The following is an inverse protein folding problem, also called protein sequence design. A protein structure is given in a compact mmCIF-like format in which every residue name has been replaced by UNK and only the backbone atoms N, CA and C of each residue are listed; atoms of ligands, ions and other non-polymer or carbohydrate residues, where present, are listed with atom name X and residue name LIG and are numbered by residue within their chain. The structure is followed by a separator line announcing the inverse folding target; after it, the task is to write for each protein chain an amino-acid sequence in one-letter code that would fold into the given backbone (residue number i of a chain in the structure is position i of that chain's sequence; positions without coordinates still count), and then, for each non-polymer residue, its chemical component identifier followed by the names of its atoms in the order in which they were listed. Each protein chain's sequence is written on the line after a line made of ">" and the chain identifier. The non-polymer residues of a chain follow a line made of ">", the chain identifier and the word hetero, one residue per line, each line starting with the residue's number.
data_IF_895957866908
#
_entry.id   IF_895957866908
#
_cell.length_a   1.000
_cell.length_b   1.000
_cell.length_c   1.000
_cell.angle_alpha   90.00
_cell.angle_beta   90.00
_cell.angle_gamma   90.00
#
_symmetry.space_group_name_H-M   'P 1'
#
loop_
_entity.id
_entity.type
_entity.pdbx_description
1 polymer ?
#
# COMPACT_ATOMS: atom_id res chain seq x y z
N UNK A 1 -12.35 13.09 10.51
CA UNK A 1 -12.46 13.28 8.64
C UNK A 1 -11.45 13.93 8.10
N UNK A 2 -9.85 13.73 7.94
CA UNK A 2 -9.19 14.62 7.25
C UNK A 2 -8.49 13.82 5.96
N UNK A 3 -8.27 14.76 4.54
CA UNK A 3 -7.55 14.26 4.04
C UNK A 3 -6.17 13.91 3.42
N UNK A 4 -5.52 13.35 3.29
CA UNK A 4 -4.34 12.67 2.83
C UNK A 4 -4.14 12.51 1.37
N UNK A 5 -2.79 13.44 1.01
CA UNK A 5 -2.32 13.08 -0.26
C UNK A 5 -1.46 12.12 -0.36
N UNK A 6 -0.75 10.90 -1.72
CA UNK A 6 -0.11 9.98 -1.71
C UNK A 6 0.63 10.08 -2.80
N UNK A 7 1.86 10.22 -2.92
CA UNK A 7 2.11 10.25 -4.60
C UNK A 7 2.34 8.39 -4.76
N UNK A 8 2.22 8.93 -5.90
CA UNK A 8 2.43 7.73 -6.94
C UNK A 8 3.18 7.88 -8.19
N UNK A 9 4.24 7.66 -8.29
CA UNK A 9 5.33 7.64 -9.74
C UNK A 9 4.68 7.39 -10.65
N UNK A 10 5.63 7.79 -11.85
CA UNK A 10 5.03 7.80 -13.19
C UNK A 10 5.05 6.72 -13.46
N UNK A 11 5.86 5.75 -13.56
CA UNK A 11 5.79 4.24 -13.92
C UNK A 11 4.71 3.44 -12.75
N UNK A 12 4.71 3.84 -12.25
CA UNK A 12 3.34 2.94 -11.53
C UNK A 12 2.40 3.20 -11.75
N UNK A 13 1.90 4.73 -12.61
CA UNK A 13 0.81 5.27 -13.12
C UNK A 13 1.18 4.75 -14.23
N UNK A 14 2.26 4.29 -15.31
CA UNK A 14 2.43 3.80 -16.36
C UNK A 14 1.91 1.93 -16.67
N UNK A 15 2.15 1.50 -15.90
CA UNK A 15 2.06 0.01 -15.19
C UNK A 15 0.54 -0.32 -15.08
N UNK A 16 -0.27 0.57 -14.44
CA UNK A 16 -1.81 0.39 -14.17
C UNK A 16 -2.83 0.56 -15.52
N UNK A 17 -2.31 1.59 -16.34
CA UNK A 17 -2.58 1.77 -17.60
C UNK A 17 -2.17 0.94 -18.62
N UNK A 18 -1.13 0.43 -19.00
CA UNK A 18 -0.86 -0.98 -19.36
C UNK A 18 -1.30 -1.84 -19.26
N UNK A 19 -1.79 -2.29 -17.83
CA UNK A 19 -2.82 -3.50 -17.13
C UNK A 19 -4.10 -2.96 -17.46
N UNK A 20 -4.31 -1.72 -18.00
CA UNK A 20 -6.31 -1.56 -17.79
C UNK A 20 -6.61 -1.15 -16.62
N UNK A 21 -5.76 -1.13 -15.62
CA UNK A 21 -6.54 -0.60 -14.36
C UNK A 21 -6.99 0.63 -13.96
N UNK A 22 -8.30 1.01 -14.42
CA UNK A 22 -9.07 2.55 -14.23
C UNK A 22 -9.87 2.10 -12.67
N UNK A 23 -9.51 1.13 -11.76
CA UNK A 23 -10.27 1.37 -10.80
C UNK A 23 -11.59 0.26 -10.92
N UNK A 24 -12.60 0.69 -9.76
CA UNK A 24 -12.24 1.58 -9.05
C UNK A 24 -11.15 1.67 -7.63
N UNK A 25 -10.35 2.39 -7.42
CA UNK A 25 -9.46 2.37 -5.95
C UNK A 25 -10.04 1.49 -4.85
N UNK A 26 -9.66 0.84 -4.37
CA UNK A 26 -9.39 -0.10 -3.17
C UNK A 26 -8.81 -0.21 -2.18
N UNK A 27 -7.62 -0.23 -2.06
CA UNK A 27 -6.57 -0.20 -1.45
C UNK A 27 -5.16 0.76 -1.83
N UNK A 28 -4.71 2.02 -0.71
CA UNK A 28 -3.82 2.10 -0.88
C UNK A 28 -3.08 1.72 0.39
N UNK A 29 -1.82 1.18 -0.27
CA UNK A 29 -0.34 0.42 0.94
C UNK A 29 0.76 1.26 1.27
N UNK A 30 1.05 1.23 2.91
CA UNK A 30 2.18 2.06 2.84
C UNK A 30 3.13 1.27 3.52
N UNK A 31 4.36 1.70 3.43
CA UNK A 31 5.65 0.99 3.85
C UNK A 31 6.69 2.27 4.61
N UNK A 32 8.00 1.79 4.62
CA UNK A 32 8.97 2.75 4.77
C UNK A 32 9.74 3.18 3.90
N UNK A 33 9.13 2.94 2.66
CA UNK A 33 9.99 3.56 1.41
C UNK A 33 9.55 4.53 0.68
N UNK A 34 10.19 5.52 -0.12
CA UNK A 34 9.44 6.89 -0.90
C UNK A 34 8.39 6.45 -2.02
N UNK A 35 8.36 4.80 -2.36
CA UNK A 35 7.47 4.60 -3.37
C UNK A 35 6.46 4.36 -3.21
N UNK A 36 6.56 4.35 -1.61
CA UNK A 36 5.42 3.74 -0.79
C UNK A 36 5.59 4.34 1.08
N UNK A 37 4.68 5.23 0.65
CA UNK A 37 5.52 6.22 1.87
C UNK A 37 4.50 5.41 3.57
N UNK A 38 5.13 5.92 4.52
CA UNK A 38 4.11 5.49 5.31
C UNK A 38 2.96 5.83 6.05
N UNK A 39 1.82 5.07 6.00
CA UNK A 39 0.28 5.48 6.55
C UNK A 39 -0.05 5.50 7.35
N UNK A 40 0.77 5.68 8.57
CA UNK A 40 0.37 5.25 9.82
C UNK A 40 -0.58 6.08 10.70
N UNK A 41 -0.06 7.44 9.72
CA UNK A 41 -1.05 8.24 10.34
C UNK A 41 -2.80 8.61 10.12
N UNK A 42 -2.86 7.87 8.77
CA UNK A 42 -4.22 7.97 8.40
C UNK A 42 -5.04 6.77 9.49
N UNK A 43 -6.39 7.36 9.83
CA UNK A 43 -7.55 6.60 10.46
C UNK A 43 -8.81 6.43 9.61
N UNK A 44 -9.37 5.09 9.73
CA UNK A 44 -10.74 5.07 9.21
C UNK A 44 -11.63 6.01 9.80
N UNK A 45 -12.12 6.61 8.35
CA UNK A 45 -12.99 7.83 8.58
C UNK A 45 -12.38 9.04 7.89
N UNK A 46 -10.86 8.94 7.50
CA UNK A 46 -9.96 9.42 6.61
C UNK A 46 -10.38 9.38 4.83
N UNK A 47 -10.06 10.41 4.41
CA UNK A 47 -9.74 9.82 3.10
C UNK A 47 -8.20 10.12 2.28
N UNK A 48 -7.76 9.22 1.43
CA UNK A 48 -6.39 9.06 0.77
C UNK A 48 -6.82 9.12 -0.89
N UNK A 49 -6.22 10.31 -1.36
CA UNK A 49 -6.24 10.51 -2.48
C UNK A 49 -3.86 10.42 -2.91
N UNK A 50 -4.69 9.40 -4.08
CA UNK A 50 -3.08 9.08 -4.80
C UNK A 50 -3.08 10.43 -5.68
N UNK A 51 -2.29 10.79 -5.74
CA UNK A 51 -1.60 12.22 -6.86
C UNK A 51 -0.23 11.47 -7.37
N UNK A 52 -0.09 11.98 -8.84
CA UNK A 52 1.11 12.51 -9.54
C UNK A 52 1.61 13.32 -10.14
N UNK A 53 2.45 13.70 -10.67
CA UNK A 53 3.27 14.63 -11.63
C UNK A 53 2.44 14.30 -13.05
N UNK A 54 1.92 15.40 -13.56
CA UNK A 54 1.78 15.85 -15.28
C UNK A 54 1.76 16.57 -15.75
N UNK A 55 2.57 17.07 -16.69
CA UNK A 55 2.92 18.32 -17.33
C UNK A 55 3.50 19.34 -16.13
N UNK A 56 4.36 19.44 -15.34
CA UNK A 56 4.67 20.27 -14.13
C UNK A 56 3.64 20.52 -12.96
N UNK A 57 2.45 19.93 -13.49
CA UNK A 57 1.39 19.99 -12.15
C UNK A 57 1.01 18.65 -11.48
N UNK A 58 0.07 18.70 -10.24
CA UNK A 58 -0.45 18.10 -9.18
C UNK A 58 -1.49 17.26 -10.12
N UNK A 59 -1.71 15.89 -10.34
CA UNK A 59 -3.11 15.11 -10.98
C UNK A 59 -3.47 14.27 -9.86
N UNK A 60 -4.28 14.46 -9.83
CA UNK A 60 -5.22 13.86 -8.55
C UNK A 60 -5.87 12.53 -9.35
N UNK A 61 -5.43 11.24 -8.96
CA UNK A 61 -5.98 10.54 -9.32
C UNK A 61 -7.27 9.43 -9.14
N UNK A 62 -7.32 9.32 -7.87
CA UNK A 62 -8.83 8.92 -7.63
C UNK A 62 -8.79 9.32 -5.67
N UNK A 63 -10.21 9.01 -4.91
CA UNK A 63 -10.45 9.12 -4.13
C UNK A 63 -10.64 7.84 -3.44
N UNK A 64 -10.32 7.58 -2.17
CA UNK A 64 -10.06 6.49 -1.07
C UNK A 64 -10.82 6.61 0.09
N UNK A 65 -12.00 6.55 0.08
CA UNK A 65 -12.84 6.66 1.85
C UNK A 65 -12.17 5.42 2.34
N UNK A 66 -11.66 5.80 3.80
CA UNK A 66 -10.76 4.59 4.44
C UNK A 66 -12.17 4.09 5.61
N UNK A 67 -12.07 2.89 5.57
CA UNK A 67 -12.99 2.16 6.14
C UNK A 67 -12.20 1.03 6.72
N UNK A 68 -10.95 0.30 6.52
CA UNK A 68 -10.36 -0.76 6.94
C UNK A 68 -9.25 -0.03 7.07
N UNK A 69 -8.28 -0.45 7.91
CA UNK A 69 -6.79 -0.44 8.22
C UNK A 69 -6.44 -1.48 8.88
N UNK A 70 -5.36 -2.11 8.28
CA UNK A 70 -4.56 -3.70 8.51
C UNK A 70 -3.59 -3.75 8.09
N UNK A 71 -2.63 -4.85 8.37
CA UNK A 71 -1.50 -5.35 7.88
C UNK A 71 -1.43 -5.68 5.97
N UNK A 72 -0.55 -5.46 5.74
CA UNK A 72 -0.78 -5.87 4.26
C UNK A 72 -1.44 -6.91 4.04
N UNK A 73 -0.66 -7.77 4.63
CA UNK A 73 -0.80 -9.34 3.99
C UNK A 73 -2.28 -10.05 5.05
N UNK A 74 -3.14 -9.53 5.90
CA UNK A 74 -4.11 -9.53 5.89
C UNK A 74 -4.75 -8.95 4.93
N UNK A 75 -4.73 -8.12 4.60
CA UNK A 75 -5.44 -7.82 2.96
C UNK A 75 -5.41 -8.84 2.29
N UNK A 76 -4.49 -8.79 1.98
CA UNK A 76 -4.40 -9.77 0.46
C UNK A 76 -4.58 -11.31 1.08
N UNK A 77 -5.21 -11.67 2.25
CA UNK A 77 -5.81 -12.93 2.70
C UNK A 77 -7.32 -12.66 2.35
N UNK A 78 -7.85 -11.72 3.06
CA UNK A 78 -9.24 -11.41 3.02
C UNK A 78 -9.72 -11.04 1.60
N UNK A 79 -9.13 -10.25 0.66
CA UNK A 79 -9.59 -9.55 -0.69
C UNK A 79 -9.24 -9.89 -1.78
N UNK A 80 -8.23 -10.95 -1.61
CA UNK A 80 -7.12 -10.99 -2.96
C UNK A 80 -7.33 -12.77 -2.92
N UNK A 81 -6.95 -13.10 -1.90
CA UNK A 81 -7.13 -14.96 -1.71
C UNK A 81 -5.94 -15.58 -1.66
N UNK A 82 -4.85 -14.67 -2.32
CA UNK A 82 -3.10 -14.78 -2.46
C UNK A 82 -2.18 -13.92 -1.55
N UNK A 83 -1.49 -14.81 -1.24
CA UNK A 83 -0.28 -13.70 -0.15
C UNK A 83 1.33 -13.73 -1.04
N UNK A 84 1.35 -13.00 -0.47
CA UNK A 84 2.88 -12.87 -0.87
C UNK A 84 3.97 -13.15 0.26
N UNK A 85 4.87 -13.97 -0.03
CA UNK A 85 5.76 -14.78 1.13
C UNK A 85 6.21 -13.60 1.97
N UNK A 86 6.84 -12.66 1.38
CA UNK A 86 7.83 -11.16 1.86
C UNK A 86 7.04 -10.70 2.94
N UNK A 87 5.45 -10.49 3.29
CA UNK A 87 4.77 -10.12 4.01
C UNK A 87 4.27 -10.65 4.97
N UNK A 88 4.52 -12.02 5.11
CA UNK A 88 3.69 -13.10 6.19
C UNK A 88 4.23 -12.40 7.81
N UNK A 89 3.94 -11.90 8.70
CA UNK A 89 3.70 -11.13 9.67
C UNK A 89 4.20 -11.92 11.15
N UNK A 90 4.95 -11.02 12.26
CA UNK A 90 5.22 -12.34 13.33
C UNK A 90 3.74 -13.19 13.44
N UNK A 91 4.05 -14.37 14.21
CA UNK A 91 3.07 -14.92 14.35
C UNK A 91 2.05 -16.28 13.68
N UNK A 92 2.24 -15.92 12.57
CA UNK A 92 1.48 -16.09 11.36
C UNK A 92 2.07 -17.25 10.61
N UNK A 93 1.84 -18.71 10.65
CA UNK A 93 2.26 -19.23 9.50
C UNK A 93 1.39 -19.85 8.25
N UNK A 94 1.90 -19.95 7.31
CA UNK A 94 0.87 -20.24 6.01
C UNK A 94 1.95 -21.75 5.21
N UNK A 95 0.77 -22.26 5.17
CA UNK A 95 0.76 -23.55 5.04
C UNK A 95 0.53 -24.13 3.83
N UNK A 96 1.56 -24.90 3.19
CA UNK A 96 0.45 -25.24 1.70
C UNK A 96 1.21 -26.39 1.17
N UNK A 97 0.73 -27.39 0.15
CA UNK A 97 1.39 -28.72 -0.17
C UNK A 97 2.71 -28.37 -1.20
N UNK A 98 3.56 -28.65 -0.70
CA UNK A 98 4.68 -28.51 -1.35
C UNK A 98 5.20 -30.40 -2.01
N UNK A 99 6.51 -30.02 -2.78
CA UNK A 99 6.60 -31.19 -4.09
C UNK A 99 6.93 -32.35 -3.36
N UNK A 100 7.58 -32.30 -1.76
CA UNK A 100 7.91 -33.36 -0.78
C UNK A 100 7.08 -33.25 0.63
N UNK A 101 5.81 -33.36 1.11
CA UNK A 101 4.94 -32.73 1.57
C UNK A 101 4.86 -31.30 2.17
N UNK A 102 4.40 -31.46 2.93
CA UNK A 102 3.99 -29.73 3.99
C UNK A 102 4.50 -28.92 3.79
N UNK A 103 4.19 -27.83 3.58
CA UNK A 103 5.65 -26.99 3.24
C UNK A 103 4.97 -25.51 4.22
N UNK A 104 5.73 -24.86 4.94
CA UNK A 104 5.34 -23.77 5.44
C UNK A 104 6.13 -22.70 5.49
N UNK A 105 5.72 -21.35 5.92
CA UNK A 105 6.43 -20.33 5.51
C UNK A 105 6.06 -19.28 6.71
N UNK A 106 6.75 -18.47 7.03
CA UNK A 106 6.67 -17.40 8.21
C UNK A 106 7.57 -16.35 8.06
N UNK A 107 7.23 -15.46 8.64
CA UNK A 107 8.07 -13.82 8.41
C UNK A 107 9.79 -14.13 8.30
N UNK A 108 10.54 -14.92 8.56
CA UNK A 108 11.74 -15.22 8.74
C UNK A 108 12.43 -16.30 8.18
N UNK A 109 11.29 -17.03 8.03
CA UNK A 109 11.59 -18.34 7.76
C UNK A 109 11.01 -19.53 5.97
N UNK A 110 11.19 -20.48 5.69
CA UNK A 110 10.15 -21.57 4.87
C UNK A 110 11.11 -22.89 5.35
N UNK A 111 9.81 -24.18 5.52
CA UNK A 111 10.63 -25.46 5.34
C UNK A 111 9.74 -25.91 5.37
N UNK A 112 9.69 -27.72 5.06
CA UNK A 112 8.79 -28.91 5.17
C UNK A 112 8.90 -29.35 6.08
N UNK A 113 7.57 -29.44 7.20
CA UNK A 113 7.46 -30.29 7.86
C UNK A 113 8.36 -30.95 8.30
N UNK A 114 9.00 -31.25 9.21
CA UNK A 114 9.22 -32.81 10.11
C UNK A 114 8.49 -32.79 11.26
N UNK A 115 8.21 -32.22 12.16
CA UNK A 115 6.57 -32.20 12.93
C UNK A 115 5.88 -31.45 13.23
N UNK A 116 4.81 -31.22 14.28
CA UNK A 116 4.37 -30.03 14.29
C UNK A 116 5.43 -28.92 15.01
N UNK A 117 6.37 -29.02 15.40
CA UNK A 117 7.04 -27.93 15.96
C UNK A 117 8.27 -27.37 15.32
N UNK A 118 8.91 -28.18 14.29
CA UNK A 118 9.97 -28.28 13.05
C UNK A 118 9.71 -28.09 11.73
N UNK A 119 10.33 -27.54 11.37
CA UNK A 119 10.72 -26.71 9.85
C UNK A 119 12.28 -27.34 9.43
N UNK A 120 12.17 -28.11 8.05
CA UNK A 120 13.74 -28.30 7.26
C UNK A 120 13.45 -27.64 6.15
N UNK A 121 14.48 -26.97 6.14
CA UNK A 121 15.23 -25.93 4.77
C UNK A 121 16.60 -26.35 4.57
N UNK A 122 16.89 -25.90 2.85
CA UNK A 122 18.63 -25.96 2.74
C UNK A 122 19.29 -24.76 3.08
N UNK A 123 20.16 -25.08 4.46
CA UNK A 123 20.75 -24.29 4.28
C UNK A 123 22.35 -23.68 4.07
N UNK A 124 23.10 -22.68 3.66
CA UNK A 124 24.18 -22.73 3.03
C UNK A 124 25.36 -23.98 3.17
N UNK A 125 25.24 -24.32 4.97
CA UNK A 125 26.26 -25.39 5.17
C UNK A 125 25.29 -26.58 4.95
N UNK A 126 24.28 -27.09 4.65
CA UNK A 126 23.59 -27.96 4.63
C UNK A 126 22.30 -28.28 4.80
N UNK A 127 21.25 -29.18 5.01
CA UNK A 127 20.01 -29.84 5.98
C UNK A 127 19.82 -28.77 7.03
N UNK A 128 19.40 -28.36 7.82
CA UNK A 128 18.78 -26.80 8.48
C UNK A 128 17.45 -27.34 9.40
N UNK A 129 17.73 -27.84 10.32
CA UNK A 129 16.16 -28.11 10.70
C UNK A 129 15.92 -27.45 12.31
N UNK A 130 14.93 -26.21 11.75
CA UNK A 130 14.80 -25.45 12.56
C UNK A 130 13.32 -25.08 13.52
N UNK A 131 13.34 -24.85 14.71
CA UNK A 131 11.90 -24.96 15.85
C UNK A 131 11.09 -23.81 15.02
N UNK A 132 9.85 -23.93 14.89
CA UNK A 132 8.70 -23.20 14.45
C UNK A 132 9.04 -22.05 15.67
N UNK A 133 8.56 -20.64 15.17
CA UNK A 133 7.87 -19.85 15.82
C UNK A 133 7.23 -20.42 17.20
N UNK A 134 7.51 -19.98 18.21
CA UNK A 134 6.56 -20.39 19.75
C UNK A 134 5.11 -19.30 19.84
N UNK A 135 4.90 -18.51 18.94
CA UNK A 135 4.22 -17.16 18.74
C UNK A 135 3.01 -17.48 17.72
N UNK A 136 3.10 -18.88 17.48
CA UNK A 136 2.39 -18.76 16.01
C UNK A 136 0.57 -18.85 16.88
N UNK A 137 0.01 -17.58 16.20
CA UNK A 137 -0.99 -17.59 16.50
C UNK A 137 -2.33 -17.59 15.61
N UNK A 138 -2.24 -17.39 14.16
CA UNK A 138 -2.97 -18.09 13.18
C UNK A 138 -2.39 -18.93 12.08
N UNK A 139 -2.75 -19.77 11.70
CA UNK A 139 -2.25 -20.43 9.88
C UNK A 139 -3.23 -20.49 9.29
N UNK A 140 -2.63 -19.97 8.16
CA UNK A 140 -3.22 -19.88 6.65
C UNK A 140 -3.51 -21.34 5.99
N UNK A 141 -4.01 -22.07 5.73
CA UNK A 141 -3.60 -22.84 4.81
C UNK A 141 -4.32 -22.68 3.00
N UNK A 142 -3.04 -23.41 2.46
CA UNK A 142 -3.32 -22.94 0.36
C UNK A 142 -4.28 -23.43 0.00
N UNK A 143 -4.84 -24.22 0.25
CA UNK A 143 -6.21 -25.27 0.32
C UNK A 143 -7.29 -25.13 0.24
N UNK A 144 -7.62 -24.00 1.24
CA UNK A 144 -8.65 -22.96 2.26
C UNK A 144 -8.80 -21.54 1.63
N UNK A 145 -7.88 -21.52 0.34
CA UNK A 145 -7.81 -19.79 -0.10
C UNK A 145 -8.12 -20.14 -1.64
N UNK A 146 -9.42 -19.16 -2.00
CA UNK A 146 -9.57 -18.57 -3.48
C UNK A 146 -9.24 -17.65 -3.56
N UNK A 147 -8.37 -17.83 -4.81
CA UNK A 147 -8.30 -16.58 -5.46
C UNK A 147 -9.46 -16.00 -6.12
N UNK A 148 -9.52 -14.58 -5.63
CA UNK A 148 -10.32 -13.59 -6.19
C UNK A 148 -9.90 -12.65 -7.22
N UNK A 149 -10.64 -12.18 -8.60
CA UNK A 149 -10.42 -11.54 -9.62
C UNK A 149 -9.75 -10.25 -8.94
N UNK A 150 -8.88 -10.15 -9.04
CA UNK A 150 -8.63 -8.33 -8.77
C UNK A 150 -7.59 -8.05 -10.07
N UNK A 151 -7.71 -6.15 -9.30
CA UNK A 151 -6.88 -5.35 -10.59
C UNK A 151 -5.46 -5.41 -9.69
N UNK A 152 -4.51 -4.63 -11.00
CA UNK A 152 -3.14 -4.79 -10.42
C UNK A 152 -3.46 -3.86 -9.11
N UNK A 153 -3.73 -2.63 -9.04
CA UNK A 153 -3.61 -1.78 -8.03
C UNK A 153 -3.42 -2.51 -5.95
N UNK A 154 -4.89 -3.98 -6.36
CA UNK A 154 -5.17 -4.54 -5.20
C UNK A 154 -4.26 -5.25 -4.84
N UNK A 155 -2.92 -5.43 -5.42
CA UNK A 155 -2.03 -6.00 -4.98
C UNK A 155 -0.27 -4.83 -4.63
N UNK A 156 0.51 -4.89 -3.28
CA UNK A 156 0.92 -4.39 -3.20
C UNK A 156 2.45 -4.37 -4.38
N UNK A 157 3.06 -2.97 -4.64
CA UNK A 157 4.32 -3.06 -5.27
C UNK A 157 5.45 -3.42 -5.03
N UNK A 158 5.45 -3.74 -3.60
CA UNK A 158 6.52 -4.07 -3.05
C UNK A 158 6.67 -5.02 -2.34
N UNK A 159 7.59 -5.70 -1.73
CA UNK A 159 7.64 -7.13 -0.96
C UNK A 159 8.01 -6.19 1.02
N UNK A 160 7.20 -5.12 0.76
CA UNK A 160 7.92 -4.21 1.79
C UNK A 160 6.67 -3.64 2.65
N UNK A 161 5.97 -4.22 1.83
CA UNK A 161 4.44 -3.52 2.07
C UNK A 161 3.78 -3.97 3.91
N UNK A 162 3.58 -2.94 4.48
CA UNK A 162 3.66 -2.49 5.75
C UNK A 162 1.72 -2.89 5.87
N UNK A 163 1.45 -1.87 5.94
CA UNK A 163 -0.17 -1.16 6.33
C UNK A 163 -1.01 -1.57 5.14
N UNK A 164 -2.12 -1.93 4.74
CA UNK A 164 -3.25 -1.50 3.57
C UNK A 164 -4.08 -0.78 4.60
N UNK A 165 -5.05 0.53 3.76
CA UNK A 165 -6.30 1.57 3.87
C UNK A 165 -7.01 1.05 2.76
N UNK A 166 -8.11 0.19 2.97
CA UNK A 166 -9.10 0.09 2.02
C UNK A 166 -10.31 0.47 2.23
N UNK A 167 -11.23 0.62 1.75
CA UNK A 167 -12.45 0.69 1.40
C UNK A 167 -13.31 1.46 0.05
N UNK A 168 -13.88 2.23 0.08
CA UNK A 168 -14.73 2.43 -0.93
C UNK A 168 -14.22 3.56 -1.94
N UNK A 169 -13.36 3.39 -2.82
CA UNK A 169 -12.77 4.44 -4.00
C UNK A 169 -13.46 4.65 -5.03
N UNK A 170 -12.94 5.41 -5.76
CA UNK A 170 -13.27 6.23 -7.13
C UNK A 170 -12.60 5.32 -8.47
N UNK A 171 -12.96 6.06 -9.78
CA UNK A 171 -11.93 5.60 -10.67
C UNK A 171 -10.86 6.38 -10.63
N UNK A 172 -9.78 5.80 -10.85
CA UNK A 172 -8.27 5.91 -11.37
C UNK A 172 -8.25 6.31 -12.25
N UNK A 173 -8.33 8.08 -12.70
CA UNK A 173 -7.73 8.83 -13.39
C UNK A 173 -7.82 10.13 -13.16
N UNK A 174 -6.49 11.08 -14.08
CA UNK A 174 -6.10 11.82 -13.65
C UNK A 174 -6.95 13.25 -14.04
N UNK A 175 -7.08 13.82 -12.59
CA UNK A 175 -7.73 14.74 -12.09
C UNK A 175 -6.86 16.29 -12.53
N UNK A 176 -6.80 16.83 -13.18
CA UNK A 176 -5.08 17.68 -13.38
C UNK A 176 -5.64 19.04 -12.40
N UNK A 177 -5.02 19.32 -11.55
CA UNK A 177 -5.11 21.01 -10.42
C UNK A 177 -4.87 21.98 -11.07
N UNK A 178 -5.01 23.12 -11.90
CA UNK A 178 -3.87 24.22 -12.39
C UNK A 178 -2.82 24.60 -10.98
N UNK A 179 -1.76 25.18 -11.72
CA UNK A 179 -0.59 25.33 -10.80
C UNK A 179 -0.77 26.51 -10.13
N UNK A 180 -1.73 27.47 -9.89
CA UNK A 180 -2.33 28.58 -9.49
C UNK A 180 -3.07 28.12 -8.35
N UNK A 181 -3.71 26.82 -8.33
CA UNK A 181 -4.25 26.70 -7.34
C UNK A 181 -3.65 26.14 -6.29
N UNK A 182 -2.67 25.11 -7.11
CA UNK A 182 -1.44 23.60 -6.33
C UNK A 182 -0.95 24.51 -5.81
N UNK A 183 -0.60 26.00 -5.67
CA UNK A 183 0.16 27.27 -5.09
C UNK A 183 -0.53 27.36 -3.78
N UNK A 184 -1.76 27.42 -3.61
CA UNK A 184 -2.24 27.92 -2.23
C UNK A 184 -2.42 26.73 -1.58
N UNK A 185 -2.20 25.83 -1.60
CA UNK A 185 -2.51 24.25 -1.17
C UNK A 185 -1.31 24.45 0.15
N UNK A 186 -1.83 24.02 0.97
CA UNK A 186 -1.04 23.82 2.57
C UNK A 186 -1.10 22.48 3.28
N UNK A 187 -0.08 21.90 3.55
CA UNK A 187 0.00 20.58 4.02
C UNK A 187 1.20 20.68 5.49
N UNK A 188 0.50 19.56 6.59
CA UNK A 188 0.88 19.14 7.63
C UNK A 188 0.16 19.01 8.70
N UNK A 189 0.64 18.30 9.83
CA UNK A 189 -0.22 17.42 10.79
C UNK A 189 -1.28 18.75 11.77
N UNK A 190 -0.62 19.70 11.84
CA UNK A 190 -1.19 20.55 12.43
C UNK A 190 -1.71 22.51 11.77
N UNK A 191 -2.02 22.95 12.09
CA UNK A 191 -2.39 24.23 11.34
C UNK A 191 -0.80 25.18 11.73
N UNK A 192 -0.32 25.01 12.70
CA UNK A 192 1.05 25.67 12.83
C UNK A 192 2.14 25.24 11.74
N UNK A 193 2.30 23.74 10.94
CA UNK A 193 3.24 23.10 10.89
C UNK A 193 2.83 23.09 9.12
N UNK A 194 1.92 23.55 8.84
CA UNK A 194 1.20 23.39 7.29
C UNK A 194 2.20 24.57 6.39
N UNK A 195 2.80 24.04 5.64
CA UNK A 195 3.75 24.28 4.35
C UNK A 195 3.09 24.20 3.34
N UNK A 196 3.59 24.84 2.14
CA UNK A 196 2.83 24.59 0.82
C UNK A 196 4.06 23.93 0.16
N UNK A 197 3.28 22.99 -0.59
CA UNK A 197 4.28 22.28 -1.77
C UNK A 197 5.54 23.08 -2.39
N UNK A 198 6.78 22.31 -2.34
CA UNK A 198 8.16 23.35 -2.87
C UNK A 198 8.01 22.89 -4.40
N UNK A 199 7.95 24.32 -4.98
CA UNK A 199 8.17 24.56 -6.51
C UNK A 199 9.51 24.70 -6.94
N UNK A 200 9.78 24.01 -8.38
CA UNK A 200 11.40 24.70 -8.94
C UNK A 200 11.43 26.26 -9.41
N UNK A 201 12.61 26.61 -9.88
CA UNK A 201 12.71 27.87 -10.62
C UNK A 201 12.02 28.49 -11.46
N UNK A 202 11.14 27.27 -12.11
CA UNK A 202 10.28 27.72 -12.95
C UNK A 202 8.86 27.86 -12.80
N UNK A 203 8.53 27.78 -11.27
CA UNK A 203 7.10 27.08 -10.63
C UNK A 203 6.53 26.46 -10.92
N UNK A 204 6.65 25.14 -11.64
CA UNK A 204 6.48 23.53 -11.21
C UNK A 204 6.89 22.77 -10.40
N UNK A 205 5.91 21.66 -10.09
CA UNK A 205 6.25 20.63 -9.23
C UNK A 205 7.04 19.66 -10.00
N UNK A 206 7.42 18.60 -8.56
CA UNK A 206 8.61 17.82 -9.55
C UNK A 206 8.62 16.51 -8.29
N UNK A 207 9.00 15.57 -8.85
CA UNK A 207 8.92 14.21 -8.02
C UNK A 207 9.53 14.35 -6.55
N UNK A 208 10.21 15.82 -6.07
CA UNK A 208 10.56 15.80 -5.02
C UNK A 208 10.12 16.42 -4.23
N UNK A 209 9.06 17.44 -4.93
CA UNK A 209 8.13 17.98 -4.16
C UNK A 209 7.49 16.93 -3.49
N UNK A 210 6.70 15.67 -4.17
CA UNK A 210 5.56 14.82 -3.60
C UNK A 210 6.14 13.70 -3.11
N UNK A 211 7.49 13.72 -3.24
CA UNK A 211 7.53 11.84 -3.48
C UNK A 211 8.20 11.74 -1.72
N UNK A 212 7.87 10.80 -0.92
CA UNK A 212 8.73 10.41 0.63
C UNK A 212 7.74 10.18 1.61
N UNK A 213 6.53 11.06 1.40
CA UNK A 213 5.75 11.11 2.92
C UNK A 213 4.32 11.28 2.38
N UNK A 214 3.52 10.76 3.11
CA UNK A 214 1.96 10.87 2.97
C UNK A 214 1.84 12.49 4.01
N UNK A 215 0.94 13.67 2.84
CA UNK A 215 0.72 14.57 3.86
C UNK A 215 -0.89 15.23 3.93
N UNK A 216 -0.83 15.05 5.23
CA UNK A 216 -2.19 15.80 5.81
C UNK A 216 -2.32 16.89 5.32
N UNK A 217 -3.80 17.46 4.57
CA UNK A 217 -4.20 18.20 4.06
C UNK A 217 -4.72 19.24 4.96
N UNK A 218 -4.62 20.90 4.67
CA UNK A 218 -5.74 21.92 5.46
C UNK A 218 -7.01 21.94 5.16
N UNK A 219 -7.64 22.00 5.51
CA UNK A 219 -9.20 21.84 5.54
C UNK A 219 -9.95 22.79 4.26
N UNK A 220 -8.82 23.71 3.86
CA UNK A 220 -9.59 24.32 2.61
C UNK A 220 -8.47 23.57 1.28
N UNK A 221 -7.55 22.90 1.74
CA UNK A 221 -7.03 21.86 0.65
C UNK A 221 -7.59 20.56 0.49
N UNK A 222 -8.13 20.36 1.60
CA UNK A 222 -8.99 18.77 1.73
C UNK A 222 -10.09 19.34 0.61
N UNK A 223 -11.15 20.30 0.80
CA UNK A 223 -12.20 20.90 0.27
C UNK A 223 -11.88 21.10 -1.42
N UNK A 224 -10.93 21.94 -2.01
CA UNK A 224 -10.62 21.50 -3.59
C UNK A 224 -10.29 20.26 -3.93
N UNK A 225 -9.78 19.20 -2.97
CA UNK A 225 -9.65 17.86 -3.68
C UNK A 225 -10.78 17.24 -3.43
N UNK A 226 -12.11 17.40 -2.65
CA UNK A 226 -13.11 16.86 -2.83
C UNK A 226 -13.85 17.20 -4.07
N UNK A 227 -13.92 18.75 -4.04
CA UNK A 227 -14.50 19.26 -5.37
C UNK A 227 -14.27 18.59 -6.90
N UNK A 228 -13.38 17.92 -7.09
CA UNK A 228 -12.96 17.29 -8.20
C UNK A 228 -13.65 15.61 -8.14
N UNK A 229 -14.31 15.23 -7.61
CA UNK A 229 -15.36 14.25 -7.48
C UNK A 229 -16.56 14.68 -6.92
N UNK A 230 -17.51 15.75 -7.27
CA UNK A 230 -18.63 16.13 -6.99
C UNK A 230 -19.25 15.90 -8.63
#
# INVERSE_FOLDING_TARGET
>A
MAGYMVYWAGDYIKSLQKAGDSGPLKVVYGSQHTTMPDISSVRVGDVIYPVTLKDGTLAVMARLAVEHIECAFDYLMREVGTYQSSLIPAGVLYHKDGTYGDFVMWEHGSGYFVDETHASHMGKDGKVIEELPANIERIYYENQLEEVPHLPHQVPKSCCAKTAASGTGTEICPRIIPIETVSTMLFGKTKSTQKPLKLDKNGRLTAISLAGFVRKMSDDTFEIFESLFR
#
